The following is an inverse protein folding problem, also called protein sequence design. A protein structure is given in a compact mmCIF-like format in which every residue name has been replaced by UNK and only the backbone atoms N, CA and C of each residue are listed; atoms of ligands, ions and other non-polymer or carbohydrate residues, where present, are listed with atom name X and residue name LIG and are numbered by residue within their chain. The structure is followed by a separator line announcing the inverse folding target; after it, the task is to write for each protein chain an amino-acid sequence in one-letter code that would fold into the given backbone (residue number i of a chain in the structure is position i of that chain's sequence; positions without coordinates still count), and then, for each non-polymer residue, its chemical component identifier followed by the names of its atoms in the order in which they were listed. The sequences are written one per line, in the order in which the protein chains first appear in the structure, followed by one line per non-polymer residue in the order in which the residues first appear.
data_IF_740585674796
#
_entry.id   IF_740585674796
#
_cell.length_a   1.000
_cell.length_b   1.000
_cell.length_c   1.000
_cell.angle_alpha   90.00
_cell.angle_beta   90.00
_cell.angle_gamma   90.00
#
_symmetry.space_group_name_H-M   'P 1'
#
loop_
_entity.id
_entity.type
_entity.pdbx_description
1 polymer ?
#
# COMPACT_ATOMS: atom_id res chain seq x y z
N UNK A 1 17.03 9.10 -13.79
CA UNK A 1 15.52 9.10 -14.99
C UNK A 1 15.32 8.39 -14.78
N UNK A 2 15.30 6.88 -14.32
CA UNK A 2 14.13 5.49 -14.69
C UNK A 2 13.50 5.51 -13.36
N UNK A 3 12.88 6.12 -12.44
CA UNK A 3 12.12 6.52 -11.41
C UNK A 3 10.50 7.07 -11.89
N UNK A 4 11.16 7.69 -12.52
CA UNK A 4 10.17 8.12 -13.33
C UNK A 4 9.13 7.73 -14.48
N UNK A 5 9.62 6.91 -14.98
CA UNK A 5 9.06 5.91 -16.33
C UNK A 5 7.99 5.16 -15.47
N UNK A 6 8.02 4.68 -14.55
CA UNK A 6 7.15 3.78 -13.78
C UNK A 6 6.12 4.33 -12.71
N UNK A 7 6.28 5.81 -11.98
CA UNK A 7 5.22 6.08 -12.01
C UNK A 7 3.86 6.97 -12.98
N UNK A 8 4.28 6.56 -14.24
CA UNK A 8 3.66 7.42 -15.53
C UNK A 8 2.66 6.31 -15.64
N UNK A 9 2.85 4.87 -15.08
CA UNK A 9 1.86 3.49 -16.12
C UNK A 9 0.54 3.76 -15.04
N UNK A 10 0.99 3.81 -13.83
CA UNK A 10 -0.21 4.04 -12.23
C UNK A 10 -1.28 5.35 -12.80
N UNK A 11 -0.08 6.69 -13.52
CA UNK A 11 -1.02 7.80 -13.79
C UNK A 11 -1.70 7.80 -14.94
N UNK A 12 -1.78 6.74 -16.09
CA UNK A 12 -2.44 6.73 -16.71
C UNK A 12 -4.06 5.73 -16.28
N UNK A 13 -3.92 5.13 -15.61
CA UNK A 13 -5.24 4.37 -15.46
C UNK A 13 -6.11 4.93 -13.95
N UNK A 14 -6.03 5.76 -13.65
CA UNK A 14 -6.02 6.48 -12.52
C UNK A 14 -6.83 8.17 -12.19
N UNK A 15 -6.47 8.66 -13.82
CA UNK A 15 -6.92 10.18 -14.23
C UNK A 15 -7.14 10.80 -12.99
N UNK A 16 -5.79 11.37 -12.58
CA UNK A 16 -5.71 12.32 -11.25
C UNK A 16 -6.36 13.60 -11.79
N UNK A 17 -7.79 14.31 -11.38
CA UNK A 17 -8.15 15.83 -11.80
C UNK A 17 -6.79 16.49 -10.93
N UNK A 18 -6.52 17.27 -11.69
CA UNK A 18 -5.77 18.81 -11.23
C UNK A 18 -6.45 19.53 -10.25
N UNK A 19 -5.41 19.72 -9.03
CA UNK A 19 -5.85 21.00 -8.13
C UNK A 19 -7.28 21.30 -8.15
N UNK A 20 -7.72 21.24 -6.39
CA UNK A 20 -8.21 22.39 -5.70
C UNK A 20 -8.02 22.76 -4.32
N UNK A 21 -7.94 23.67 -3.38
CA UNK A 21 -7.40 23.59 -1.98
C UNK A 21 -8.37 23.54 -1.44
N UNK A 22 -8.29 22.63 -0.11
CA UNK A 22 -8.91 22.34 1.04
C UNK A 22 -8.74 23.39 1.99
N UNK A 23 -9.84 24.17 2.47
CA UNK A 23 -9.75 25.08 3.62
C UNK A 23 -10.12 24.55 4.84
N UNK A 24 -8.87 25.25 5.49
CA UNK A 24 -9.10 24.88 6.93
C UNK A 24 -10.38 24.98 7.71
N UNK A 25 -11.25 24.31 8.59
CA UNK A 25 -11.83 24.58 9.71
C UNK A 25 -11.11 23.88 10.52
N UNK A 26 -11.09 24.79 12.03
CA UNK A 26 -10.60 24.62 12.77
C UNK A 26 -11.62 24.37 14.17
N UNK A 27 -12.03 24.01 14.87
CA UNK A 27 -13.00 23.83 16.02
C UNK A 27 -12.72 22.68 16.90
N UNK A 28 -12.51 22.41 17.86
CA UNK A 28 -12.84 23.04 19.72
C UNK A 28 -12.57 22.13 20.14
N UNK A 29 -12.68 21.55 21.30
CA UNK A 29 -12.90 21.28 22.54
C UNK A 29 -13.92 20.65 23.36
N UNK A 30 -13.64 19.62 24.10
CA UNK A 30 -14.00 19.26 25.40
C UNK A 30 -13.76 17.85 25.68
N UNK A 31 -13.27 17.36 26.96
CA UNK A 31 -12.92 17.00 27.85
C UNK A 31 -13.41 15.41 27.62
N UNK A 32 -12.89 14.70 28.68
CA UNK A 32 -13.01 13.92 30.21
C UNK A 32 -13.00 12.54 30.23
N UNK A 33 -11.83 11.99 30.52
CA UNK A 33 -11.45 10.95 31.57
C UNK A 33 -10.64 9.59 30.92
N UNK A 34 -9.48 9.26 30.67
CA UNK A 34 -8.88 8.30 31.43
C UNK A 34 -9.07 6.80 30.77
N UNK A 35 -8.47 6.34 29.90
CA UNK A 35 -7.39 5.45 30.21
C UNK A 35 -6.29 5.21 28.97
N UNK A 36 -5.09 5.40 29.67
CA UNK A 36 -3.88 5.63 28.91
C UNK A 36 -3.68 4.40 28.66
N UNK A 37 -3.74 4.63 26.53
CA UNK A 37 -3.28 3.87 25.62
C UNK A 37 -3.21 5.08 25.09
N UNK A 38 -1.63 5.16 24.66
CA UNK A 38 -1.11 6.44 23.67
C UNK A 38 -1.94 5.82 22.37
N UNK A 39 -2.50 7.41 21.77
CA UNK A 39 -3.80 6.89 20.74
C UNK A 39 -2.53 6.92 19.63
N UNK A 40 -2.80 5.26 19.08
CA UNK A 40 -2.37 4.79 17.88
C UNK A 40 -2.24 5.80 16.74
N UNK A 41 -1.54 5.84 16.15
CA UNK A 41 -1.06 7.02 14.88
C UNK A 41 -2.44 6.56 13.97
N UNK A 42 -3.29 7.38 13.62
CA UNK A 42 -4.46 7.36 12.81
C UNK A 42 -4.23 6.77 11.37
N UNK A 43 -2.77 6.88 11.48
CA UNK A 43 -2.40 6.13 9.80
C UNK A 43 -2.19 5.01 10.04
N UNK A 44 -1.78 4.17 10.84
CA UNK A 44 -1.75 2.35 11.41
C UNK A 44 -3.53 2.09 11.12
N UNK A 45 -3.83 2.80 12.28
CA UNK A 45 -5.53 2.42 11.79
C UNK A 45 -6.36 2.38 10.39
N UNK A 46 -5.81 3.88 9.39
CA UNK A 46 -6.06 3.29 7.93
C UNK A 46 -5.88 1.80 7.53
N UNK A 47 -4.20 2.21 7.59
CA UNK A 47 -3.63 0.65 7.05
C UNK A 47 -4.06 -0.53 7.20
N UNK A 48 -4.53 -0.95 8.35
CA UNK A 48 -5.01 -1.76 8.98
C UNK A 48 -6.90 -2.03 8.30
N UNK A 49 -7.28 -1.03 8.10
CA UNK A 49 -8.82 -0.96 7.93
C UNK A 49 -8.60 -1.67 6.05
N UNK A 50 -7.37 -1.00 5.79
CA UNK A 50 -7.57 -1.38 4.29
C UNK A 50 -7.04 -2.87 4.23
N UNK A 51 -5.91 -3.43 5.34
CA UNK A 51 -5.43 -4.93 4.99
C UNK A 51 -7.29 -5.93 5.63
N UNK A 52 -7.54 -5.21 6.46
CA UNK A 52 -8.91 -6.00 6.89
C UNK A 52 -10.12 -6.11 5.63
N UNK A 53 -10.51 -4.99 4.79
CA UNK A 53 -11.36 -5.17 3.64
C UNK A 53 -11.05 -6.06 2.56
N UNK A 54 -9.51 -5.48 2.62
CA UNK A 54 -8.71 -6.35 1.50
C UNK A 54 -8.78 -7.17 1.58
N UNK A 55 -8.32 -8.34 2.42
CA UNK A 55 -8.63 -9.90 3.01
C UNK A 55 -10.47 -9.91 2.78
N UNK A 56 -10.96 -9.58 3.47
CA UNK A 56 -12.32 -9.73 3.38
C UNK A 56 -12.88 -10.05 1.85
N UNK A 57 -13.11 -9.09 1.27
CA UNK A 57 -13.35 -8.92 0.02
C UNK A 57 -12.46 -10.11 -1.19
N UNK A 58 -11.15 -10.75 -1.08
CA UNK A 58 -10.52 -11.06 -1.39
C UNK A 58 -10.74 -13.08 -1.35
N UNK A 59 -11.14 -13.26 -0.28
CA UNK A 59 -12.11 -14.43 0.20
C UNK A 59 -13.62 -14.41 -0.68
N UNK A 60 -14.33 -13.54 -0.86
CA UNK A 60 -15.47 -13.47 -1.68
C UNK A 60 -15.14 -13.61 -2.85
N UNK A 61 -13.98 -13.15 -3.45
CA UNK A 61 -14.01 -13.79 -4.89
C UNK A 61 -13.36 -15.07 -5.26
N UNK A 62 -12.99 -15.44 -3.97
CA UNK A 62 -12.42 -17.20 -4.16
C UNK A 62 -13.03 -17.79 -4.47
N UNK A 63 -14.46 -17.55 -4.68
CA UNK A 63 -15.45 -18.75 -5.66
C UNK A 63 -15.45 -18.68 -6.57
N UNK A 64 -15.33 -17.39 -7.05
CA UNK A 64 -15.56 -16.95 -8.60
C UNK A 64 -14.84 -16.40 -9.57
N UNK A 65 -13.48 -16.67 -9.02
CA UNK A 65 -12.23 -15.79 -9.61
C UNK A 65 -11.24 -17.18 -9.72
N UNK A 66 -10.56 -17.65 -10.72
CA UNK A 66 -9.93 -18.75 -10.89
C UNK A 66 -8.06 -18.11 -9.75
N UNK A 67 -7.70 -19.36 -8.93
CA UNK A 67 -6.96 -19.10 -7.93
C UNK A 67 -5.54 -18.84 -8.27
N UNK A 68 -5.08 -18.90 -9.51
CA UNK A 68 -4.08 -18.70 -10.23
C UNK A 68 -3.94 -16.87 -9.90
N UNK A 69 -5.32 -16.31 -10.34
CA UNK A 69 -5.37 -15.07 -10.71
C UNK A 69 -5.75 -14.26 -9.51
N UNK A 70 -5.76 -14.52 -7.83
CA UNK A 70 -5.97 -14.03 -6.84
C UNK A 70 -4.42 -14.41 -6.27
N UNK A 71 -3.56 -15.24 -6.55
CA UNK A 71 -2.48 -15.32 -6.20
C UNK A 71 -1.49 -14.22 -5.98
N UNK A 72 -1.50 -13.08 -7.24
CA UNK A 72 -0.62 -11.74 -7.05
C UNK A 72 -1.87 -10.80 -6.16
N UNK A 73 -3.09 -10.93 -6.21
CA UNK A 73 -4.08 -10.38 -6.04
C UNK A 73 -3.58 -10.69 -3.84
N UNK A 74 -3.61 -11.49 -2.97
CA UNK A 74 -2.78 -12.16 -1.79
C UNK A 74 -1.66 -11.51 -1.54
N UNK A 75 -0.65 -11.40 -2.56
CA UNK A 75 0.22 -11.30 -2.55
C UNK A 75 0.70 -9.58 -2.40
N UNK A 76 -0.30 -8.76 -2.80
CA UNK A 76 -0.52 -7.17 -2.59
C UNK A 76 -0.78 -6.72 -1.41
N UNK A 77 -1.39 -7.39 -0.67
CA UNK A 77 -2.19 -7.53 0.59
C UNK A 77 -0.80 -7.84 1.57
N UNK A 78 -0.34 -8.54 1.45
CA UNK A 78 1.09 -9.25 2.30
C UNK A 78 2.05 -8.85 1.89
N UNK A 79 2.13 -8.07 0.88
CA UNK A 79 3.79 -7.43 1.04
C UNK A 79 2.97 -5.76 1.24
N UNK A 80 1.65 -5.34 1.32
CA UNK A 80 1.47 -4.56 1.98
C UNK A 80 1.39 -4.49 3.57
N UNK A 81 1.12 -5.17 4.12
CA UNK A 81 1.43 -5.30 5.67
C UNK A 81 2.67 -5.52 6.21
N UNK A 82 3.61 -6.01 5.60
CA UNK A 82 5.12 -5.57 5.40
C UNK A 82 5.62 -4.16 5.47
N UNK A 83 4.82 -3.71 4.15
CA UNK A 83 5.52 -2.12 4.58
C UNK A 83 4.64 -1.65 5.44
N UNK A 84 3.72 -1.74 6.25
CA UNK A 84 2.69 -1.46 7.50
C UNK A 84 3.80 -1.68 8.60
N UNK A 85 3.56 -2.82 8.77
CA UNK A 85 4.76 -3.11 10.23
C UNK A 85 5.92 -2.53 9.69
N UNK A 86 7.08 -2.59 8.63
CA UNK A 86 8.15 -1.30 8.68
C UNK A 86 8.54 -0.20 8.81
N UNK A 87 6.96 0.73 8.46
CA UNK A 87 7.11 1.83 8.47
C UNK A 87 6.07 2.07 9.93
N UNK A 88 5.63 1.05 10.46
CA UNK A 88 4.82 1.69 11.59
C UNK A 88 5.75 1.57 12.77
N UNK A 89 6.63 0.71 12.72
CA UNK A 89 7.43 0.66 14.11
C UNK A 89 8.14 1.82 14.19
N UNK A 90 8.86 2.23 15.30
CA UNK A 90 9.65 3.31 15.67
C UNK A 90 10.56 3.68 14.32
N UNK A 91 10.43 3.25 13.73
CA UNK A 91 11.73 3.82 12.07
C UNK A 91 11.30 4.60 11.26
N UNK A 92 12.17 5.53 11.06
CA UNK A 92 11.94 7.05 10.21
C UNK A 92 11.34 6.63 8.85
N UNK A 93 11.67 5.26 8.52
CA UNK A 93 11.01 4.86 7.26
C UNK A 93 10.22 5.22 6.85
N UNK A 94 9.84 6.44 5.80
CA UNK A 94 8.55 6.81 5.55
C UNK A 94 8.28 6.64 4.66
N UNK A 95 7.24 6.37 3.81
CA UNK A 95 6.50 6.31 2.30
C UNK A 95 6.52 7.47 1.94
N UNK A 96 6.66 8.04 0.32
CA UNK A 96 6.64 9.31 0.57
C UNK A 96 4.09 8.93 0.26
N UNK A 97 3.68 10.02 0.50
CA UNK A 97 2.35 10.08 1.15
C UNK A 97 1.48 9.99 -0.27
N UNK A 98 1.78 10.00 -1.44
CA UNK A 98 1.67 9.53 -2.92
C UNK A 98 1.69 8.62 -3.09
N UNK A 99 3.06 7.71 -2.76
CA UNK A 99 3.18 6.37 -2.67
C UNK A 99 2.09 5.42 -1.82
N UNK A 100 2.20 5.76 -1.03
CA UNK A 100 0.85 5.32 -0.02
C UNK A 100 -0.49 5.30 -0.15
N UNK A 101 -0.86 6.85 -0.79
CA UNK A 101 -2.10 6.69 -1.10
C UNK A 101 -2.23 5.69 -2.54
N UNK A 102 -1.25 5.81 -3.23
CA UNK A 102 -1.60 4.98 -4.69
C UNK A 102 -1.53 3.47 -4.33
N UNK A 103 -0.69 2.74 -3.42
CA UNK A 103 -1.13 1.53 -3.16
C UNK A 103 -2.28 1.36 -2.21
N UNK A 104 -2.46 2.09 -1.09
CA UNK A 104 -4.06 1.81 -0.79
C UNK A 104 -5.30 1.78 -1.66
N UNK A 105 -5.20 2.99 -2.73
CA UNK A 105 -5.90 3.39 -3.76
C UNK A 105 -5.98 1.94 -4.76
N UNK A 106 -5.07 1.32 -4.84
CA UNK A 106 -4.73 -0.13 -5.46
C UNK A 106 -5.43 -1.29 -5.26
N UNK A 107 -5.41 -1.29 -3.43
CA UNK A 107 -6.42 -2.48 -2.44
C UNK A 107 -8.41 -2.00 -2.25
N UNK A 108 -8.04 -0.76 -2.49
CA UNK A 108 -9.27 0.06 -1.75
C UNK A 108 -10.03 -0.30 -2.98
N UNK A 109 -9.96 -0.06 -4.00
CA UNK A 109 -10.61 1.06 -5.56
C UNK A 109 -9.92 -0.09 -6.73
N UNK A 110 -8.65 -0.31 -7.24
CA UNK A 110 -8.12 -1.08 -8.04
C UNK A 110 -8.71 -2.63 -8.82
N UNK A 111 -8.17 -3.20 -7.37
CA UNK A 111 -8.25 -4.69 -7.65
C UNK A 111 -9.88 -5.30 -7.30
N UNK A 112 -10.35 -4.97 -6.45
CA UNK A 112 -11.91 -5.19 -6.08
C UNK A 112 -12.57 -4.76 -7.50
N UNK A 113 -12.50 -3.67 -8.13
CA UNK A 113 -13.13 -2.92 -9.46
C UNK A 113 -12.87 -4.24 -10.51
N UNK A 114 -11.71 -4.35 -10.80
CA UNK A 114 -11.27 -5.30 -11.67
C UNK A 114 -11.45 -6.84 -11.62
N UNK A 115 -11.41 -7.46 -10.20
CA UNK A 115 -12.33 -8.47 -9.93
C UNK A 115 -13.83 -8.58 -10.34
N UNK A 116 -14.37 -7.40 -9.74
CA UNK A 116 -15.65 -7.28 -10.14
C UNK A 116 -16.15 -7.11 -11.62
N UNK A 117 -15.13 -6.71 -12.82
CA UNK A 117 -15.73 -6.73 -14.04
C UNK A 117 -15.20 -7.97 -14.48
N UNK A 118 -14.29 -8.87 -14.00
CA UNK A 118 -13.97 -10.00 -14.56
C UNK A 118 -15.36 -10.98 -14.17
N UNK A 119 -15.65 -11.04 -13.11
CA UNK A 119 -16.83 -11.88 -12.76
C UNK A 119 -17.98 -11.46 -13.39
N UNK A 120 -17.89 -10.39 -13.76
CA UNK A 120 -19.44 -10.12 -14.64
C UNK A 120 -19.23 -10.28 -16.41
N UNK A 121 -17.84 -11.08 -16.32
CA UNK A 121 -18.15 -11.26 -17.62
C UNK A 121 -18.55 -12.83 -17.54
N UNK A 122 -19.60 -12.85 -18.76
CA UNK A 122 -20.24 -14.33 -19.10
C UNK A 122 -18.71 -14.96 -19.69
N UNK A 123 -18.63 -16.48 -19.27
CA UNK A 123 -17.58 -17.12 -20.13
C UNK A 123 -16.43 -16.89 -20.16
N UNK A 124 -15.44 -15.78 -19.44
CA UNK A 124 -14.46 -15.40 -19.48
C UNK A 124 -13.12 -16.57 -20.39
N UNK A 125 -12.74 -15.90 -21.50
CA UNK A 125 -11.77 -17.04 -22.88
C UNK A 125 -10.58 -17.18 -21.49
N UNK A 126 -9.67 -17.94 -21.76
CA UNK A 126 -8.57 -17.89 -21.45
C UNK A 126 -7.19 -16.94 -21.54
N UNK A 127 -7.96 -16.21 -23.05
CA UNK A 127 -6.60 -14.55 -22.86
C UNK A 127 -7.24 -13.74 -21.71
N UNK A 128 -8.42 -14.07 -21.52
CA UNK A 128 -9.02 -12.21 -20.50
C UNK A 128 -8.38 -13.26 -18.88
N UNK A 129 -8.75 -13.89 -18.43
CA UNK A 129 -7.89 -14.86 -17.56
C UNK A 129 -6.69 -14.00 -17.32
N UNK A 130 -5.76 -14.73 -18.39
CA UNK A 130 -4.48 -14.11 -18.31
C UNK A 130 -4.11 -12.81 -18.07
N UNK A 131 -4.76 -11.59 -19.07
CA UNK A 131 -4.67 -10.52 -18.83
C UNK A 131 -5.29 -10.25 -17.88
N UNK A 132 -6.11 -10.19 -17.42
CA UNK A 132 -6.46 -10.42 -15.30
C UNK A 132 -5.24 -10.72 -14.62
N UNK A 133 -4.48 -12.09 -14.70
CA UNK A 133 -3.64 -12.41 -14.07
C UNK A 133 -2.29 -11.58 -14.34
N UNK A 134 -2.19 -10.80 -15.56
CA UNK A 134 -1.28 -9.91 -15.29
C UNK A 134 -1.51 -8.83 -15.19
N UNK A 135 -2.63 -8.18 -15.18
CA UNK A 135 -3.01 -6.90 -14.53
C UNK A 135 -2.25 -6.96 -12.94
N UNK A 136 -2.88 -7.94 -11.91
CA UNK A 136 -2.50 -8.24 -10.83
C UNK A 136 -0.91 -8.54 -10.53
N UNK A 137 -0.27 -8.95 -11.86
CA UNK A 137 0.78 -9.46 -11.21
C UNK A 137 1.36 -7.95 -11.39
N UNK A 138 1.23 -6.82 -12.67
CA UNK A 138 1.97 -5.78 -12.83
C UNK A 138 1.59 -4.99 -11.41
N UNK A 139 0.23 -4.62 -10.80
CA UNK A 139 0.35 -4.26 -9.92
C UNK A 139 0.58 -4.47 -8.86
N UNK A 140 0.71 -6.06 -8.07
CA UNK A 140 2.12 -6.13 -7.11
C UNK A 140 3.30 -5.99 -7.41
N UNK A 141 3.91 -5.86 -8.53
CA UNK A 141 5.34 -5.29 -8.72
C UNK A 141 5.35 -4.14 -7.91
N UNK A 142 4.23 -2.82 -8.32
CA UNK A 142 4.34 -1.59 -7.41
C UNK A 142 4.59 -2.12 -5.80
N UNK A 143 3.76 -2.44 -5.40
CA UNK A 143 4.24 -3.45 -3.52
C UNK A 143 5.30 -3.72 -3.29
N UNK A 144 6.31 -4.45 -4.28
CA UNK A 144 7.59 -4.72 -4.21
C UNK A 144 8.25 -3.99 -3.78
N UNK A 145 8.23 -2.43 -5.15
CA UNK A 145 9.43 -1.75 -5.45
C UNK A 145 8.82 -0.79 -4.18
N UNK A 146 7.56 -0.89 -3.84
CA UNK A 146 7.50 0.11 -2.17
C UNK A 146 8.04 -0.45 -1.01
N UNK A 147 8.25 -1.81 -0.83
CA UNK A 147 8.92 -2.17 0.19
C UNK A 147 10.21 -2.42 0.41
N UNK A 148 10.83 -2.44 -1.25
CA UNK A 148 12.29 -2.61 -1.02
C UNK A 148 12.96 -1.38 -0.99
N UNK A 149 11.83 0.00 -1.11
CA UNK A 149 12.49 1.36 -0.77
C UNK A 149 12.42 1.53 0.83
N UNK A 150 11.63 1.25 1.20
CA UNK A 150 10.87 1.12 2.44
C UNK A 150 12.69 0.33 3.18
N UNK A 151 12.53 -0.52 2.59
CA UNK A 151 14.23 -1.77 3.45
C UNK A 151 15.14 -0.69 2.88
N UNK A 152 15.61 -0.51 1.86
CA UNK A 152 16.50 0.69 1.25
C UNK A 152 16.58 1.52 2.51
N UNK A 153 15.74 2.31 2.58
CA UNK A 153 15.69 3.51 3.50
C UNK A 153 16.09 3.00 5.01
N UNK A 154 15.90 1.93 5.82
CA UNK A 154 16.13 0.99 6.76
C UNK A 154 17.65 0.99 7.07
N UNK A 155 18.26 0.34 6.06
CA UNK A 155 19.70 -0.33 5.64
C UNK A 155 20.32 0.89 5.92
N UNK A 156 19.83 1.87 5.23
CA UNK A 156 20.58 3.46 5.02
C UNK A 156 21.00 4.01 6.66
N UNK A 157 19.44 3.72 6.98
CA UNK A 157 19.67 4.80 8.87
C UNK A 157 20.97 3.37 9.65
N UNK A 158 20.65 2.54 9.32
CA UNK A 158 21.29 1.43 10.35
C UNK A 158 23.06 1.51 10.03
N UNK A 159 23.24 1.28 8.98
CA UNK A 159 24.26 1.98 8.46
C UNK A 159 24.98 3.45 9.14
N UNK A 160 24.64 4.39 8.87
CA UNK A 160 24.40 5.05 9.33
C UNK A 160 24.80 5.62 10.73
N UNK A 161 24.08 4.81 11.72
CA UNK A 161 24.30 4.78 12.59
C UNK A 161 25.44 3.66 13.30
N UNK A 162 25.95 2.93 13.11
CA UNK A 162 26.84 1.88 13.19
C UNK A 162 28.10 2.64 12.70
N UNK A 163 28.07 3.52 11.68
CA UNK A 163 29.35 4.41 11.23
C UNK A 163 29.11 5.33 12.48
N UNK A 164 28.22 6.10 13.05
CA UNK A 164 28.50 7.20 14.17
C UNK A 164 29.06 6.65 15.66
N UNK A 165 28.22 5.00 15.70
CA UNK A 165 28.81 4.45 16.74
C UNK A 165 30.01 4.22 17.34
N UNK A 166 30.38 3.52 15.60
CA UNK A 166 32.50 3.21 15.23
C UNK A 166 33.16 4.65 15.65
N UNK A 167 32.62 5.40 15.40
CA UNK A 167 33.70 7.11 15.28
C UNK A 167 33.48 6.88 17.08
N UNK A 168 32.68 7.32 17.60
CA UNK A 168 32.58 7.43 19.40
C UNK A 168 33.36 6.38 20.18
N UNK A 169 33.12 5.08 19.67
CA UNK A 169 33.65 3.88 20.80
C UNK A 169 35.39 4.22 19.80
N UNK A 170 35.81 4.36 18.64
CA UNK A 170 37.94 5.02 18.67
C UNK A 170 37.87 5.71 19.26
N UNK A 171 37.49 6.77 20.35
CA UNK A 171 38.41 7.45 20.98
C UNK A 171 38.24 6.71 22.47
#
# INVERSE_FOLDING_TARGET
PELEAHVGVIKRFFGVPDDSPIRSQQESVTDASAHSSAPEPTYLRQSQHVLDDASHYLADFAVSVPPRALVPAFEMVETYRKITAETGSDTRATLPSTTEYTLQTALTTYVPNLLTVYTRTHNPTPEQTSELVQALTDANQEFVTALNLVRADNSLELETHTLFMRKRMAV
#
